data_IF_529525013066
#
_entry.id   IF_529525013066
#
_cell.length_a   1.000
_cell.length_b   1.000
_cell.length_c   1.000
_cell.angle_alpha   90.00
_cell.angle_beta   90.00
_cell.angle_gamma   90.00
#
_symmetry.space_group_name_H-M   'P 1'
#
loop_
_entity.id
_entity.type
_entity.pdbx_description
1 polymer ?
#
# COMPACT_ATOMS: atom_id res chain seq x y z
N UNK A 1 3.58 12.82 18.05
CA UNK A 1 4.90 12.81 17.87
C UNK A 1 5.02 13.05 16.12
N UNK A 2 5.45 13.99 15.87
CA UNK A 2 5.53 14.03 14.62
C UNK A 2 6.78 13.19 14.16
N UNK A 3 5.86 12.14 12.85
CA UNK A 3 7.54 11.03 12.75
C UNK A 3 8.11 11.41 11.34
N UNK A 4 8.35 12.80 10.78
CA UNK A 4 8.72 13.84 9.75
C UNK A 4 9.96 14.06 10.32
N UNK A 5 9.65 14.45 12.04
CA UNK A 5 10.58 15.07 12.59
C UNK A 5 12.17 14.40 13.22
N UNK A 6 13.30 14.82 13.35
CA UNK A 6 14.40 14.77 13.63
C UNK A 6 14.97 14.79 15.09
N UNK A 7 15.40 13.78 15.84
CA UNK A 7 15.83 13.63 17.01
C UNK A 7 17.42 13.72 17.26
N UNK A 8 18.46 14.39 18.12
CA UNK A 8 19.40 14.31 18.74
C UNK A 8 19.45 12.37 18.88
N UNK A 9 20.43 11.72 17.92
CA UNK A 9 20.86 10.40 18.45
C UNK A 9 21.93 9.94 19.40
N UNK A 10 21.32 9.21 20.45
CA UNK A 10 21.81 8.50 21.35
C UNK A 10 21.96 7.24 20.73
N UNK A 11 22.94 6.42 21.81
CA UNK A 11 22.67 4.85 21.63
C UNK A 11 21.61 4.23 22.21
N UNK A 12 21.17 4.91 23.12
CA UNK A 12 19.89 4.27 23.84
C UNK A 12 18.70 4.80 22.68
N UNK A 13 18.77 5.81 21.48
CA UNK A 13 17.39 6.07 20.90
C UNK A 13 17.88 5.67 19.23
N UNK A 14 19.07 5.27 19.45
CA UNK A 14 19.05 4.94 17.70
C UNK A 14 18.72 3.97 17.28
N UNK A 15 17.87 4.00 15.89
CA UNK A 15 17.06 2.93 15.32
C UNK A 15 17.67 2.55 14.03
N UNK A 16 18.10 1.40 14.20
CA UNK A 16 18.80 1.44 12.91
C UNK A 16 18.27 1.34 11.58
N UNK A 17 16.61 0.86 11.47
CA UNK A 17 15.73 0.40 10.78
C UNK A 17 15.64 1.82 10.05
N UNK A 18 15.48 2.51 11.02
CA UNK A 18 14.89 4.11 10.61
C UNK A 18 15.98 4.91 9.98
N UNK A 19 17.20 4.78 10.42
CA UNK A 19 18.69 5.47 10.49
C UNK A 19 18.75 4.95 8.30
N UNK A 20 18.43 3.26 8.35
CA UNK A 20 18.57 2.87 6.97
C UNK A 20 17.85 3.34 6.04
N UNK A 21 16.28 3.63 6.31
CA UNK A 21 15.05 4.25 5.51
C UNK A 21 16.07 5.75 5.41
N UNK A 22 16.56 6.22 5.83
CA UNK A 22 16.75 7.54 5.73
C UNK A 22 17.84 7.88 5.22
N UNK A 23 19.22 6.62 4.95
CA UNK A 23 20.01 6.98 4.51
C UNK A 23 20.40 5.57 3.57
N UNK A 24 19.53 5.67 1.92
CA UNK A 24 19.35 4.69 1.65
C UNK A 24 20.78 4.24 1.07
N UNK A 25 21.81 5.12 0.37
CA UNK A 25 23.43 4.84 0.29
C UNK A 25 24.02 4.26 1.06
N UNK A 26 23.77 3.44 2.30
CA UNK A 26 24.29 2.64 2.99
C UNK A 26 23.82 1.01 2.87
N UNK A 27 22.91 0.97 1.87
CA UNK A 27 22.29 -0.27 1.74
C UNK A 27 23.13 -1.68 1.18
N UNK A 28 24.45 -1.17 0.56
CA UNK A 28 25.56 -2.09 0.14
C UNK A 28 26.38 -2.34 0.67
N UNK A 29 26.59 -1.51 1.59
CA UNK A 29 27.59 -1.77 2.75
C UNK A 29 26.56 -2.50 3.98
N UNK A 30 25.30 -2.28 4.50
CA UNK A 30 25.01 -2.80 4.86
C UNK A 30 24.94 -4.74 4.57
N UNK A 31 24.36 -4.83 3.37
CA UNK A 31 24.79 -6.21 2.68
C UNK A 31 26.18 -6.97 3.34
N UNK A 32 27.03 -6.32 3.27
CA UNK A 32 28.69 -6.58 3.25
C UNK A 32 28.60 -6.71 4.86
N UNK A 33 28.14 -6.65 5.76
CA UNK A 33 28.28 -6.49 7.14
C UNK A 33 28.47 -5.12 8.12
N UNK A 34 27.93 -3.83 7.34
CA UNK A 34 27.92 -2.77 7.98
C UNK A 34 26.92 -2.81 9.07
N UNK A 35 27.47 -2.75 10.20
CA UNK A 35 26.71 -2.44 11.56
C UNK A 35 26.32 -0.60 11.80
N UNK A 36 25.07 -0.70 11.62
CA UNK A 36 24.40 0.66 11.69
C UNK A 36 24.64 1.65 12.92
N UNK A 37 25.12 1.40 13.39
CA UNK A 37 25.03 2.01 14.90
C UNK A 37 26.33 2.49 14.51
N UNK A 38 27.70 1.88 14.71
CA UNK A 38 29.25 1.67 14.23
C UNK A 38 29.13 2.89 13.37
N UNK A 39 28.85 2.59 11.92
CA UNK A 39 28.58 3.70 10.90
C UNK A 39 28.37 4.87 11.51
N UNK A 40 27.23 4.87 11.95
CA UNK A 40 26.47 6.39 12.06
C UNK A 40 27.67 7.51 13.37
N UNK A 41 27.73 6.23 14.11
CA UNK A 41 28.91 7.02 15.48
C UNK A 41 30.47 7.20 14.80
N UNK A 42 30.70 6.29 14.07
CA UNK A 42 32.13 6.86 13.42
C UNK A 42 32.45 7.73 11.76
N UNK A 43 30.89 7.97 10.99
CA UNK A 43 30.59 8.57 10.12
C UNK A 43 29.53 9.52 10.18
N UNK A 44 28.81 9.32 10.30
CA UNK A 44 27.45 9.51 10.35
C UNK A 44 26.74 10.69 10.55
N UNK A 45 27.37 10.84 12.00
CA UNK A 45 27.55 12.36 13.01
C UNK A 45 28.22 13.23 12.42
N UNK A 46 29.05 13.02 11.90
CA UNK A 46 30.27 14.13 10.89
C UNK A 46 29.68 14.60 9.89
N UNK A 47 28.67 13.36 9.03
CA UNK A 47 28.03 14.02 7.34
C UNK A 47 26.55 14.71 7.93
N UNK A 48 26.21 14.52 8.82
CA UNK A 48 25.27 15.56 9.37
C UNK A 48 23.69 14.76 8.91
N UNK A 49 24.36 13.09 9.01
CA UNK A 49 22.96 12.36 8.96
C UNK A 49 22.03 12.49 10.28
N UNK A 50 20.84 11.98 9.73
CA UNK A 50 20.00 12.34 11.06
C UNK A 50 18.83 11.04 10.84
N UNK A 51 18.35 10.72 11.66
CA UNK A 51 17.26 9.64 11.54
C UNK A 51 15.90 10.43 12.21
N UNK A 52 14.88 9.73 11.54
CA UNK A 52 13.68 10.16 12.10
C UNK A 52 13.12 9.92 13.48
N UNK A 53 12.56 11.10 13.99
CA UNK A 53 12.28 10.51 15.24
C UNK A 53 10.87 10.09 15.29
N UNK A 54 10.79 9.45 16.53
CA UNK A 54 9.31 8.61 16.80
C UNK A 54 9.55 7.45 18.29
N UNK A 55 8.78 6.53 18.19
CA UNK A 55 8.42 5.19 19.10
C UNK A 55 9.48 4.16 18.22
N UNK A 56 10.22 3.79 18.77
CA UNK A 56 11.51 2.48 18.28
C UNK A 56 10.31 1.48 17.25
N UNK A 57 11.22 1.22 16.30
CA UNK A 57 10.56 0.46 14.91
C UNK A 57 10.66 -0.90 15.86
N UNK A 58 9.24 -1.66 15.36
CA UNK A 58 8.89 -2.98 16.00
C UNK A 58 9.75 -4.17 15.67
N UNK A 59 11.15 -4.38 16.99
CA UNK A 59 12.04 -5.32 16.46
C UNK A 59 11.26 -6.77 15.52
N UNK A 60 12.25 -7.21 14.91
CA UNK A 60 12.06 -8.52 13.82
C UNK A 60 11.21 -9.49 14.58
N UNK A 61 12.10 -9.90 15.69
CA UNK A 61 11.31 -10.78 16.44
C UNK A 61 10.27 -10.44 17.79
N UNK A 62 9.87 -9.64 17.34
CA UNK A 62 8.51 -9.34 18.24
C UNK A 62 7.27 -9.21 16.91
N UNK A 63 7.61 -9.11 15.99
CA UNK A 63 6.50 -9.26 14.92
C UNK A 63 5.96 -10.91 15.04
N UNK A 64 4.53 -10.29 14.17
CA UNK A 64 3.79 -11.58 14.40
C UNK A 64 3.99 -12.27 12.84
N UNK A 65 3.64 -13.60 12.46
CA UNK A 65 4.10 -14.46 11.47
C UNK A 65 2.78 -13.42 10.00
N UNK A 66 2.25 -12.78 10.53
CA UNK A 66 0.80 -12.34 9.59
C UNK A 66 1.65 -10.83 8.61
N UNK A 67 0.74 -10.37 8.11
CA UNK A 67 0.33 -8.96 7.08
C UNK A 67 -0.30 -7.94 7.77
N UNK A 68 0.27 -6.74 7.49
CA UNK A 68 -0.14 -5.50 7.56
C UNK A 68 -0.33 -5.05 6.43
N UNK A 69 -1.53 -4.18 6.06
CA UNK A 69 -1.97 -3.52 5.01
C UNK A 69 -1.39 -2.21 5.07
N UNK A 70 -1.08 -0.89 4.43
CA UNK A 70 -0.88 0.07 4.26
C UNK A 70 -1.47 0.43 3.05
N UNK A 71 -2.17 2.25 3.59
CA UNK A 71 -2.95 2.66 2.21
C UNK A 71 -2.75 4.52 2.80
N UNK A 72 -3.03 5.54 2.08
CA UNK A 72 -3.21 6.83 2.66
C UNK A 72 -4.67 6.88 1.56
N UNK A 73 -5.38 7.68 2.12
CA UNK A 73 -6.60 8.42 1.97
C UNK A 73 -6.64 9.79 1.90
N UNK A 74 -7.65 10.24 0.50
CA UNK A 74 -7.90 11.62 0.04
C UNK A 74 -9.03 11.82 -0.32
N UNK A 75 -10.57 11.74 0.73
CA UNK A 75 -11.59 11.67 -0.08
C UNK A 75 -11.92 10.39 -1.28
N UNK A 76 -11.93 9.64 -0.06
CA UNK A 76 -11.91 7.69 -0.45
C UNK A 76 -13.82 7.53 0.26
N UNK A 77 -14.04 8.24 1.09
CA UNK A 77 -15.21 8.11 1.98
C UNK A 77 -16.37 6.45 1.51
N UNK A 78 -16.70 7.04 0.10
CA UNK A 78 -17.19 5.80 -0.29
C UNK A 78 -17.06 4.36 -0.67
N UNK A 79 -16.08 4.59 -0.32
CA UNK A 79 -14.97 2.81 -0.95
C UNK A 79 -14.36 2.59 0.05
N UNK A 80 -14.41 3.17 1.33
CA UNK A 80 -13.85 3.11 2.84
C UNK A 80 -14.01 1.64 3.50
N UNK A 81 -14.78 1.54 3.42
CA UNK A 81 -16.12 0.06 4.06
C UNK A 81 -15.58 -0.97 3.22
N UNK A 82 -16.25 -1.37 1.87
CA UNK A 82 -15.85 -2.30 1.18
C UNK A 82 -14.53 -2.81 0.90
N UNK A 83 -13.35 -1.42 0.66
CA UNK A 83 -12.06 -2.00 0.69
C UNK A 83 -11.65 -2.61 1.83
N UNK A 84 -11.74 -1.77 3.29
CA UNK A 84 -11.57 -2.11 4.54
C UNK A 84 -12.10 -4.01 4.76
N UNK A 85 -13.43 -4.17 4.15
CA UNK A 85 -14.20 -5.51 4.66
C UNK A 85 -13.49 -6.07 3.46
N UNK A 86 -12.68 -6.18 2.65
CA UNK A 86 -12.27 -6.96 1.28
C UNK A 86 -11.05 -7.54 2.31
N UNK A 87 -10.10 -6.63 2.31
CA UNK A 87 -8.63 -6.89 3.06
C UNK A 87 -8.79 -7.91 4.20
N UNK A 88 -9.80 -7.09 5.15
CA UNK A 88 -9.70 -7.98 6.55
C UNK A 88 -10.42 -9.60 6.14
N UNK A 89 -11.20 -9.57 4.95
CA UNK A 89 -11.56 -10.79 4.42
C UNK A 89 -10.60 -11.78 4.36
N UNK A 90 -9.63 -11.11 3.42
CA UNK A 90 -8.48 -11.83 2.79
C UNK A 90 -7.35 -11.95 3.96
N UNK A 91 -7.81 -11.96 5.23
CA UNK A 91 -6.98 -12.05 6.30
C UNK A 91 -5.87 -11.36 6.49
N UNK A 92 -5.83 -9.72 5.93
CA UNK A 92 -4.75 -8.95 6.60
C UNK A 92 -5.47 -8.54 8.43
N UNK A 93 -3.84 -9.08 8.96
CA UNK A 93 -4.07 -8.77 10.31
C UNK A 93 -4.11 -7.45 11.29
N UNK A 94 -3.87 -6.32 10.51
CA UNK A 94 -3.80 -5.08 10.78
C UNK A 94 -3.96 -4.28 9.23
N UNK A 95 -4.76 -3.28 9.62
CA UNK A 95 -5.01 -2.06 7.97
C UNK A 95 -4.41 -1.14 8.86
N UNK A 96 -3.23 0.07 8.09
CA UNK A 96 -3.28 1.07 8.52
C UNK A 96 -3.71 1.99 7.63
N UNK A 97 -4.01 3.26 7.94
CA UNK A 97 -4.47 4.28 6.60
C UNK A 97 -4.48 5.59 7.47
N UNK A 98 -3.55 6.18 6.36
CA UNK A 98 -3.09 7.47 6.48
C UNK A 98 -4.10 8.36 5.92
N UNK A 99 -4.75 9.44 6.52
CA UNK A 99 -5.65 10.36 5.78
C UNK A 99 -4.86 11.95 5.29
N UNK A 100 -4.69 12.15 4.61
CA UNK A 100 -4.35 13.42 3.54
C UNK A 100 -5.50 14.92 3.66
N UNK A 101 -5.71 15.05 4.19
CA UNK A 101 -6.37 16.73 4.17
C UNK A 101 -7.48 16.47 3.07
N UNK A 102 -8.50 15.31 3.94
CA UNK A 102 -9.74 15.07 3.22
C UNK A 102 -10.92 16.26 3.81
N UNK A 103 -11.67 16.31 2.79
CA UNK A 103 -13.03 17.10 3.49
C UNK A 103 -14.22 16.48 2.73
N UNK A 104 -14.36 15.17 2.31
CA UNK A 104 -15.58 14.22 2.09
C UNK A 104 -16.22 13.45 3.33
N UNK A 105 -15.81 13.65 4.42
CA UNK A 105 -16.41 13.41 5.59
C UNK A 105 -15.18 11.30 5.88
N UNK A 106 -14.27 11.40 4.66
CA UNK A 106 -13.55 10.33 5.05
C UNK A 106 -13.17 9.93 6.19
N UNK A 107 -12.17 11.14 7.09
CA UNK A 107 -11.88 11.18 8.31
C UNK A 107 -12.15 10.74 9.55
N UNK A 108 -13.51 11.56 9.45
CA UNK A 108 -14.64 11.18 10.73
C UNK A 108 -14.98 9.68 10.24
N UNK A 109 -15.09 9.12 9.42
CA UNK A 109 -15.57 7.29 9.40
C UNK A 109 -14.22 6.64 9.24
N UNK A 110 -13.12 7.27 9.23
CA UNK A 110 -11.68 6.63 9.44
C UNK A 110 -11.39 6.28 11.24
N UNK A 111 -11.54 7.62 11.42
CA UNK A 111 -11.65 7.63 13.16
C UNK A 111 -12.80 7.14 14.13
N UNK A 112 -14.10 6.48 13.30
CA UNK A 112 -15.06 5.70 13.73
C UNK A 112 -14.75 4.08 14.05
N UNK A 113 -14.14 4.16 12.30
CA UNK A 113 -13.80 2.57 12.13
C UNK A 113 -12.93 2.54 13.04
N UNK A 114 -11.66 2.85 12.92
CA UNK A 114 -10.58 3.10 14.29
C UNK A 114 -10.83 2.69 15.32
N UNK A 115 -11.96 2.98 15.71
CA UNK A 115 -12.53 3.41 17.15
C UNK A 115 -13.49 1.76 17.38
N UNK A 116 -13.52 1.22 16.40
CA UNK A 116 -14.12 0.06 16.11
C UNK A 116 -13.15 -1.01 16.42
N UNK A 117 -12.06 -0.93 16.18
CA UNK A 117 -10.88 -1.76 16.22
C UNK A 117 -10.43 -2.49 14.88
N UNK A 118 -11.02 -1.64 14.12
CA UNK A 118 -11.33 -2.28 12.52
C UNK A 118 -9.89 -2.14 11.80
N UNK A 119 -9.42 -0.86 12.15
CA UNK A 119 -8.15 -0.50 11.49
C UNK A 119 -7.48 -0.20 12.44
N UNK A 120 -5.88 1.05 11.76
CA UNK A 120 -5.33 2.27 13.02
C UNK A 120 -5.53 3.19 11.61
N UNK A 121 -6.18 4.39 12.12
CA UNK A 121 -5.97 5.36 11.19
C UNK A 121 -5.14 6.54 12.06
N UNK A 122 -4.60 7.42 11.02
CA UNK A 122 -3.11 8.45 11.24
C UNK A 122 -4.00 9.87 10.23
N UNK A 123 -4.31 10.64 10.68
CA UNK A 123 -4.07 12.02 9.87
C UNK A 123 -2.87 12.41 9.98
N UNK A 124 -2.44 12.68 8.18
CA UNK A 124 -0.68 12.64 7.54
C UNK A 124 -1.16 14.06 6.50
N UNK A 125 -0.54 15.55 7.22
CA UNK A 125 -0.75 16.47 6.29
C UNK A 125 0.17 15.81 5.65
N UNK A 126 -0.07 17.27 4.14
CA UNK A 126 1.12 17.21 3.19
C UNK A 126 2.01 18.39 3.95
N UNK A 127 3.44 17.84 3.25
CA UNK A 127 4.71 18.80 3.74
C UNK A 127 5.41 19.10 2.11
N UNK A 128 5.65 20.65 2.18
CA UNK A 128 6.06 20.48 1.18
C UNK A 128 7.67 20.04 0.62
N UNK A 129 7.83 19.91 -0.40
CA UNK A 129 9.13 18.90 -0.93
C UNK A 129 9.02 17.41 -0.37
N UNK A 130 8.22 17.17 0.06
CA UNK A 130 8.44 15.88 0.30
C UNK A 130 6.77 14.76 0.05
N UNK A 131 6.71 13.44 -0.25
CA UNK A 131 5.53 13.03 -1.01
C UNK A 131 5.12 12.70 0.36
N UNK A 132 3.38 12.52 0.19
CA UNK A 132 2.73 12.16 1.60
C UNK A 132 2.54 11.16 1.96
N UNK A 133 2.55 9.98 0.58
CA UNK A 133 2.29 8.50 0.17
C UNK A 133 3.38 7.99 0.48
N UNK A 134 4.72 8.32 0.19
CA UNK A 134 5.71 7.86 0.90
C UNK A 134 6.28 8.00 2.06
N UNK A 135 5.47 9.06 2.72
CA UNK A 135 6.31 9.16 3.98
C UNK A 135 5.84 8.10 4.70
N UNK A 136 4.04 8.57 4.43
CA UNK A 136 3.16 7.16 4.91
C UNK A 136 3.49 6.09 5.29
N UNK A 137 3.83 5.58 3.82
CA UNK A 137 4.17 4.06 4.07
C UNK A 137 5.87 4.10 5.03
N UNK A 138 6.70 4.95 4.58
CA UNK A 138 7.98 4.52 5.66
C UNK A 138 7.82 4.59 7.26
N UNK A 139 6.22 5.30 7.62
CA UNK A 139 5.91 5.34 8.92
C UNK A 139 5.58 4.26 9.78
N UNK A 140 4.55 3.68 8.31
CA UNK A 140 4.06 2.25 8.59
C UNK A 140 4.80 1.22 8.42
N UNK A 141 5.76 1.15 8.01
CA UNK A 141 6.80 0.23 7.94
C UNK A 141 7.70 0.51 9.34
N UNK A 142 7.72 1.48 9.70
CA UNK A 142 8.26 1.50 11.41
C UNK A 142 7.46 0.93 12.47
N UNK A 143 6.41 1.03 11.96
CA UNK A 143 5.03 0.22 13.28
C UNK A 143 4.32 -0.76 12.90
N UNK A 144 5.19 -1.01 11.62
CA UNK A 144 4.54 -2.96 11.22
C UNK A 144 5.00 -3.75 12.54
N UNK A 145 3.88 -4.28 12.83
CA UNK A 145 4.05 -5.40 14.15
C UNK A 145 4.04 -6.91 13.62
N UNK A 146 3.76 -7.00 12.23
CA UNK A 146 3.68 -7.98 11.72
C UNK A 146 4.55 -8.48 10.67
N UNK A 147 5.32 -9.46 10.18
CA UNK A 147 6.25 -10.09 9.36
C UNK A 147 6.29 -9.53 7.87
N UNK A 148 5.06 -9.37 7.32
CA UNK A 148 4.75 -9.05 6.32
C UNK A 148 3.85 -7.55 5.97
N UNK A 149 4.41 -6.63 5.02
CA UNK A 149 3.68 -5.71 4.78
C UNK A 149 3.36 -4.74 3.13
N UNK A 150 2.21 -5.14 2.93
CA UNK A 150 1.59 -4.69 1.57
C UNK A 150 1.27 -3.22 1.49
N UNK A 151 1.62 -2.57 0.35
CA UNK A 151 0.86 -1.32 0.45
C UNK A 151 0.38 -1.25 -1.19
N UNK A 152 -1.03 -0.87 -0.62
CA UNK A 152 -2.19 -0.83 -1.75
C UNK A 152 -2.88 0.48 -1.78
N UNK A 153 -3.22 1.18 -3.09
CA UNK A 153 -3.98 2.22 -3.20
C UNK A 153 -5.69 1.82 -2.74
N UNK A 154 -6.19 2.91 -2.55
CA UNK A 154 -8.24 2.71 -2.25
C UNK A 154 -8.77 2.24 -3.35
N UNK A 155 -7.91 1.93 -4.82
CA UNK A 155 -8.99 1.30 -5.66
C UNK A 155 -8.16 0.06 -5.82
N UNK A 156 -7.45 -0.62 -5.28
CA UNK A 156 -7.11 -1.21 -5.76
C UNK A 156 -6.90 -2.95 -4.39
N UNK A 157 -7.71 -3.89 -4.75
CA UNK A 157 -8.11 -4.88 -4.69
C UNK A 157 -6.87 -6.36 -4.86
N UNK A 158 -6.18 -6.92 -3.40
CA UNK A 158 -5.75 -7.48 -3.48
C UNK A 158 -6.49 -9.42 -4.09
N UNK A 159 -7.18 -9.74 -5.29
CA UNK A 159 -7.55 -10.41 -5.23
C UNK A 159 -6.74 -12.30 -5.31
N UNK A 160 -6.82 -12.86 -3.81
CA UNK A 160 -6.82 -14.22 -3.96
C UNK A 160 -7.14 -15.51 -4.94
N UNK A 161 -6.77 -16.19 -5.70
CA UNK A 161 -7.83 -16.97 -6.62
C UNK A 161 -7.80 -18.31 -6.27
N UNK A 162 -6.51 -18.82 -5.67
CA UNK A 162 -5.96 -20.32 -5.21
C UNK A 162 -6.32 -20.45 -3.42
N UNK A 163 -5.97 -19.16 -2.87
CA UNK A 163 -5.57 -19.08 -1.34
C UNK A 163 -7.19 -18.71 -0.72
N UNK A 164 -7.54 -19.26 0.31
CA UNK A 164 -8.36 -18.79 1.16
C UNK A 164 -7.99 -17.34 2.15
N UNK A 165 -6.85 -16.81 2.26
CA UNK A 165 -6.29 -16.03 3.02
C UNK A 165 -4.96 -15.58 2.43
N UNK A 166 -4.22 -14.39 2.81
CA UNK A 166 -3.05 -13.43 2.74
C UNK A 166 -1.78 -14.67 3.64
N UNK A 167 -2.59 -15.20 4.29
CA UNK A 167 -1.07 -16.04 5.34
C UNK A 167 -0.97 -17.20 4.63
N UNK A 168 -1.89 -17.99 3.76
CA UNK A 168 -2.07 -18.97 3.60
C UNK A 168 -1.29 -18.93 1.89
N UNK A 169 -1.28 -17.72 1.21
CA UNK A 169 -0.66 -17.65 0.29
C UNK A 169 0.37 -17.12 0.18
N UNK A 170 0.94 -16.79 1.92
CA UNK A 170 3.05 -16.04 1.99
C UNK A 170 3.29 -17.47 2.64
N UNK A 171 2.41 -18.42 2.87
CA UNK A 171 3.14 -19.47 3.78
C UNK A 171 3.93 -20.27 3.04
N UNK A 172 3.83 -20.00 1.54
CA UNK A 172 4.66 -20.84 0.50
C UNK A 172 5.68 -20.45 0.02
N UNK A 173 6.15 -19.17 0.06
CA UNK A 173 7.19 -18.85 0.01
C UNK A 173 8.63 -19.11 0.74
N UNK A 174 9.58 -19.35 0.44
CA UNK A 174 11.16 -19.93 1.18
C UNK A 174 11.32 -18.72 2.15
N UNK A 175 12.24 -19.05 3.06
CA UNK A 175 12.47 -18.26 4.01
C UNK A 175 13.58 -17.06 3.40
N UNK A 176 14.13 -17.03 1.95
CA UNK A 176 14.88 -15.95 1.72
C UNK A 176 14.33 -15.29 0.78
N UNK A 177 12.32 -15.19 0.78
CA UNK A 177 12.07 -14.62 -0.09
C UNK A 177 11.35 -13.30 0.82
N UNK A 178 11.91 -11.96 0.81
CA UNK A 178 11.76 -10.78 1.24
C UNK A 178 10.58 -9.85 0.76
N UNK A 179 10.53 -10.03 -0.39
CA UNK A 179 9.53 -9.25 -1.77
C UNK A 179 8.82 -10.02 -2.20
N UNK A 180 7.50 -10.06 -2.70
CA UNK A 180 6.58 -10.48 -3.82
C UNK A 180 5.96 -9.13 -4.89
N UNK A 181 6.12 -9.44 -6.44
CA UNK A 181 5.39 -8.75 -6.84
C UNK A 181 4.39 -8.96 -7.33
N UNK A 182 3.30 -7.86 -7.30
CA UNK A 182 1.94 -8.56 -7.49
C UNK A 182 1.58 -7.98 -8.74
N UNK A 183 1.00 -8.53 -9.64
CA UNK A 183 0.70 -7.66 -10.82
C UNK A 183 -0.85 -7.12 -11.01
N UNK A 184 -0.44 -5.92 -11.36
CA UNK A 184 -1.82 -5.13 -11.39
C UNK A 184 -2.69 -5.15 -12.49
N UNK A 185 -4.15 -5.57 -12.47
CA UNK A 185 -5.12 -5.88 -13.54
C UNK A 185 -5.72 -4.90 -13.30
N UNK A 186 -6.04 -4.04 -15.01
CA UNK A 186 -6.60 -2.86 -14.89
C UNK A 186 -8.25 -3.47 -15.87
N UNK A 187 -9.33 -2.53 -14.59
CA UNK A 187 -10.40 -2.16 -14.73
C UNK A 187 -10.89 -1.20 -15.35
N UNK A 188 -11.94 -1.13 -16.44
CA UNK A 188 -12.32 -0.10 -16.74
C UNK A 188 -13.69 0.37 -16.11
N UNK A 189 -14.49 1.64 -16.72
CA UNK A 189 -15.42 1.84 -15.99
C UNK A 189 -16.55 1.45 -16.62
N UNK A 190 -16.71 0.16 -17.53
CA UNK A 190 -17.86 -0.91 -17.41
C UNK A 190 -18.74 0.42 -18.43
N UNK A 191 -18.41 1.43 -19.24
CA UNK A 191 -18.97 2.53 -19.40
C UNK A 191 -20.40 2.93 -18.80
N UNK A 192 -19.36 3.63 -17.89
CA UNK A 192 -20.62 3.98 -16.63
C UNK A 192 -20.16 5.55 -16.84
N UNK A 193 -21.06 5.97 -16.98
CA UNK A 193 -20.86 7.97 -17.02
C UNK A 193 -21.14 7.75 -15.31
N UNK A 194 -22.34 7.69 -15.01
CA UNK A 194 -22.22 8.25 -12.98
C UNK A 194 -22.15 6.81 -12.17
N UNK A 195 -22.51 7.45 -11.19
CA UNK A 195 -22.11 6.43 -9.84
C UNK A 195 -23.67 5.71 -9.93
N UNK A 196 -23.23 4.41 -9.93
CA UNK A 196 -24.27 3.39 -10.23
C UNK A 196 -24.48 2.79 -8.54
N UNK A 197 -25.25 2.59 -7.52
CA UNK A 197 -25.46 1.78 -6.33
C UNK A 197 -24.91 0.09 -6.87
N UNK A 198 -24.40 -0.32 -5.52
CA UNK A 198 -23.52 -1.39 -5.49
C UNK A 198 -22.21 -1.54 -5.39
N UNK A 199 -21.79 -2.59 -5.01
CA UNK A 199 -19.90 -3.18 -4.59
C UNK A 199 -19.51 -2.28 -5.56
N UNK A 200 -18.27 -2.15 -5.85
CA UNK A 200 -17.38 -1.35 -6.66
C UNK A 200 -16.79 -2.63 -7.48
N UNK A 201 -16.78 -3.71 -6.56
CA UNK A 201 -16.38 -5.31 -7.34
C UNK A 201 -17.45 -5.83 -8.11
N UNK A 202 -18.72 -5.59 -7.86
CA UNK A 202 -19.84 -5.91 -9.04
C UNK A 202 -19.81 -5.09 -10.10
N UNK A 203 -19.63 -3.99 -9.53
CA UNK A 203 -20.06 -2.56 -11.02
C UNK A 203 -19.35 -2.84 -11.93
N UNK A 204 -17.64 -3.05 -11.93
CA UNK A 204 -16.77 -3.08 -12.64
C UNK A 204 -16.07 -4.49 -12.42
N UNK A 205 -16.45 -5.07 -13.65
CA UNK A 205 -16.04 -6.48 -14.09
C UNK A 205 -15.44 -6.94 -15.23
N UNK A 206 -15.22 -5.48 -16.25
CA UNK A 206 -14.73 -5.28 -17.66
C UNK A 206 -13.36 -4.85 -17.12
N UNK A 207 -12.28 -5.66 -17.61
CA UNK A 207 -11.19 -5.63 -17.33
C UNK A 207 -9.82 -5.88 -18.71
N UNK A 208 -8.42 -5.17 -18.56
CA UNK A 208 -7.51 -5.08 -19.70
C UNK A 208 -7.31 -6.63 -19.97
N UNK A 209 -6.80 -6.74 -21.12
CA UNK A 209 -6.39 -7.87 -21.64
C UNK A 209 -4.91 -8.46 -20.68
N UNK A 210 -4.76 -9.74 -20.56
CA UNK A 210 -3.65 -10.28 -19.96
C UNK A 210 -2.39 -9.59 -20.01
N UNK A 211 -1.97 -9.32 -21.34
CA UNK A 211 -0.80 -8.78 -21.80
C UNK A 211 -1.02 -7.43 -22.48
N UNK A 212 -1.73 -6.92 -21.60
CA UNK A 212 -1.88 -5.58 -21.64
C UNK A 212 -0.66 -5.04 -21.38
N UNK A 213 0.16 -3.62 -21.71
CA UNK A 213 1.43 -3.21 -21.07
C UNK A 213 1.64 -2.68 -19.82
N UNK A 214 0.05 -2.39 -19.46
CA UNK A 214 0.07 -1.64 -17.72
C UNK A 214 0.07 -3.22 -16.95
N UNK A 215 -0.39 -4.10 -17.51
CA UNK A 215 -0.26 -5.48 -16.64
C UNK A 215 0.80 -5.94 -15.79
N UNK A 216 2.04 -5.36 -16.02
CA UNK A 216 3.92 -5.65 -16.20
C UNK A 216 4.05 -4.67 -14.75
N UNK A 217 2.77 -3.82 -14.64
CA UNK A 217 3.20 -2.82 -13.29
C UNK A 217 2.33 -3.29 -12.23
N UNK A 218 3.55 -3.41 -11.12
CA UNK A 218 3.34 -4.13 -9.73
C UNK A 218 2.72 -3.37 -8.43
N UNK A 219 2.55 -3.99 -8.09
CA UNK A 219 2.28 -3.73 -5.90
C UNK A 219 3.65 -4.92 -5.35
N UNK A 220 3.59 -4.60 -4.25
CA UNK A 220 4.77 -5.19 -3.36
C UNK A 220 3.86 -5.31 -1.80
N UNK A 221 4.08 -6.72 -1.82
CA UNK A 221 4.22 -7.00 -0.19
C UNK A 221 5.86 -7.64 -0.31
N UNK A 222 5.89 -7.22 1.25
CA UNK A 222 7.63 -7.39 1.49
C UNK A 222 7.66 -7.34 3.35
N UNK A 223 9.11 -8.21 3.53
CA UNK A 223 9.21 -8.75 4.95
C UNK A 223 9.39 -7.11 5.67
N UNK A 224 8.62 -6.88 6.66
CA UNK A 224 8.90 -5.28 6.77
C UNK A 224 10.13 -4.62 7.49
N UNK A 225 11.01 -5.97 8.05
CA UNK A 225 12.50 -5.81 8.28
C UNK A 225 13.58 -5.51 7.56
N UNK A 226 13.33 -6.34 6.31
CA UNK A 226 13.43 -6.08 5.19
C UNK A 226 14.19 -4.67 4.38
N UNK A 227 13.05 -4.23 4.53
CA UNK A 227 13.17 -2.37 3.62
C UNK A 227 14.00 -1.58 3.89
N UNK A 228 14.71 -1.30 2.81
CA UNK A 228 15.53 0.53 3.50
C UNK A 228 15.01 1.42 2.31
N UNK A 229 14.26 0.91 1.30
CA UNK A 229 13.48 2.15 0.37
C UNK A 229 12.28 2.03 -0.46
N UNK A 230 11.54 2.60 -0.20
CA UNK A 230 10.27 2.75 -0.60
C UNK A 230 9.42 3.34 -1.42
N UNK A 231 9.14 2.83 -2.85
CA UNK A 231 8.50 3.82 -3.97
C UNK A 231 6.59 3.28 -3.66
N UNK A 232 6.06 3.81 -4.78
CA UNK A 232 4.50 3.68 -5.04
C UNK A 232 4.33 2.08 -5.26
N UNK A 233 5.35 1.62 -5.76
CA UNK A 233 5.25 0.34 -6.60
C UNK A 233 6.24 -0.80 -6.25
N UNK A 234 7.19 -0.55 -5.53
CA UNK A 234 8.74 -1.48 -5.33
C UNK A 234 8.95 -1.00 -3.94
N UNK A 235 9.54 -1.71 -3.46
CA UNK A 235 10.45 -2.02 -2.04
C UNK A 235 11.73 -1.87 -2.70
N UNK A 236 13.15 -1.67 -2.53
CA UNK A 236 14.57 -2.34 -1.85
C UNK A 236 14.82 -2.74 -0.49
N UNK A 237 15.28 -3.98 -0.71
CA UNK A 237 15.95 -4.93 0.19
C UNK A 237 16.77 -4.75 0.50
N UNK A 238 17.04 -5.12 1.90
CA UNK A 238 18.55 -5.12 2.72
C UNK A 238 18.76 -6.60 2.42
N UNK A 239 18.44 -7.67 2.78
CA UNK A 239 18.45 -9.10 2.54
C UNK A 239 17.81 -9.76 1.90
N UNK A 240 17.48 -10.67 1.93
CA UNK A 240 16.59 -11.32 0.71
C UNK A 240 16.26 -11.17 -0.91
N UNK A 241 14.98 -12.04 -1.26
CA UNK A 241 15.65 -12.21 -2.68
C UNK A 241 14.08 -11.62 -2.75
N UNK A 242 13.61 -10.86 -4.31
CA UNK A 242 12.42 -10.64 -4.80
C UNK A 242 11.70 -11.69 -5.36
N UNK A 243 10.77 -12.19 -5.39
CA UNK A 243 10.07 -12.96 -6.26
C UNK A 243 8.38 -12.73 -7.22
N UNK A 244 8.18 -13.70 -8.04
CA UNK A 244 7.05 -13.27 -8.99
C UNK A 244 5.77 -14.22 -7.73
N UNK A 245 4.99 -13.76 -8.31
CA UNK A 245 3.72 -14.64 -7.01
C UNK A 245 3.81 -16.07 -7.11
N UNK A 246 4.60 -16.67 -8.03
CA UNK A 246 4.73 -18.45 -8.01
C UNK A 246 5.82 -18.77 -7.40
N UNK A 247 6.48 -17.59 -6.78
CA UNK A 247 8.09 -17.83 -6.19
C UNK A 247 9.45 -17.97 -7.20
N UNK A 248 9.60 -17.79 -7.86
CA UNK A 248 10.56 -17.40 -8.94
C UNK A 248 11.45 -16.12 -9.18
N UNK A 249 12.33 -16.19 -8.63
CA UNK A 249 13.16 -15.01 -8.67
C UNK A 249 13.26 -13.81 -9.81
N UNK A 250 12.65 -12.54 -9.01
CA UNK A 250 13.01 -11.32 -9.94
C UNK A 250 13.44 -10.22 -10.05
N UNK A 251 13.76 -9.22 -10.66
CA UNK A 251 14.02 -7.35 -10.31
C UNK A 251 13.13 -7.30 -10.43
N UNK A 252 12.20 -6.30 -9.56
CA UNK A 252 11.19 -5.20 -9.74
C UNK A 252 11.72 -4.14 -10.51
N UNK A 253 12.69 -3.52 -10.72
CA UNK A 253 13.23 -2.82 -11.99
C UNK A 253 12.70 -1.43 -11.00
N UNK A 254 12.16 -0.63 -12.17
CA UNK A 254 11.36 0.30 -11.99
C UNK A 254 10.10 0.56 -11.18
N UNK A 255 9.20 -0.83 -10.70
CA UNK A 255 8.24 -1.07 -10.71
C UNK A 255 6.75 -2.05 -11.42
N UNK A 256 8.10 -2.72 -12.25
CA UNK A 256 7.79 -3.28 -13.62
C UNK A 256 7.84 -5.22 -13.42
N UNK A 257 7.47 -6.39 -13.77
CA UNK A 257 7.38 -7.48 -13.49
C UNK A 257 6.44 -8.17 -14.87
N UNK A 258 7.52 -9.44 -15.63
CA UNK A 258 6.59 -10.63 -16.15
C UNK A 258 4.78 -10.37 -15.40
N UNK A 259 4.59 -10.80 -16.28
CA UNK A 259 2.59 -11.51 -15.94
C UNK A 259 2.60 -12.31 -15.05
N UNK A 260 2.01 -12.57 -13.97
CA UNK A 260 1.64 -13.55 -12.94
C UNK A 260 0.43 -13.33 -12.75
N UNK A 261 -0.31 -13.64 -13.32
CA UNK A 261 -2.37 -13.81 -12.73
C UNK A 261 -2.50 -15.20 -12.18
N UNK A 262 -1.99 -16.28 -12.09
CA UNK A 262 -2.64 -17.54 -12.21
C UNK A 262 -3.00 -18.03 -10.49
N UNK A 263 -2.54 -16.86 -9.64
CA UNK A 263 -2.77 -17.54 -7.86
C UNK A 263 -3.00 -15.98 -7.16
N UNK A 264 -2.91 -14.94 -7.80
CA UNK A 264 -3.38 -13.53 -7.31
C UNK A 264 -2.94 -12.58 -8.19
N UNK A 265 -3.83 -11.54 -8.28
CA UNK A 265 -3.83 -10.42 -8.90
C UNK A 265 -4.17 -9.14 -8.13
N UNK A 266 -3.36 -7.90 -8.85
CA UNK A 266 -4.10 -7.12 -8.00
C UNK A 266 -5.27 -6.23 -9.05
N UNK A 267 -6.86 -6.32 -8.63
CA UNK A 267 -7.86 -5.36 -9.28
C UNK A 267 -7.89 -4.07 -9.44
N UNK A 268 -6.97 -3.27 -10.17
CA UNK A 268 -6.85 -1.60 -9.62
C UNK A 268 -8.08 -1.32 -10.74
N UNK A 269 -9.11 -0.49 -9.95
CA UNK A 269 -10.11 0.22 -10.28
C UNK A 269 -10.01 1.72 -10.34
N UNK A 270 -8.93 1.85 -10.77
CA UNK A 270 -8.73 3.78 -11.45
C UNK A 270 -9.37 4.61 -11.72
N UNK A 271 -10.23 4.65 -12.33
CA UNK A 271 -10.93 4.93 -13.43
C UNK A 271 -12.23 5.26 -12.30
N UNK A 272 -13.10 3.78 -12.13
CA UNK A 272 -14.83 3.64 -11.52
C UNK A 272 -15.34 4.47 -13.11
N UNK A 273 -16.57 4.84 -12.72
CA UNK A 273 -17.01 5.29 -13.61
C UNK A 273 -16.51 6.79 -13.89
N UNK A 274 -17.03 7.21 -15.43
CA UNK A 274 -16.73 8.75 -15.55
C UNK A 274 -16.47 10.26 -14.40
N UNK A 275 -17.98 9.76 -13.98
CA UNK A 275 -17.74 11.08 -12.89
C UNK A 275 -16.95 11.11 -11.75
N UNK A 276 -16.69 9.21 -11.59
CA UNK A 276 -15.60 8.85 -9.99
C UNK A 276 -14.48 9.52 -10.58
N UNK A 277 -14.30 8.96 -11.98
CA UNK A 277 -12.55 9.76 -12.00
C UNK A 277 -12.36 10.96 -11.88
N UNK A 278 -13.25 12.05 -12.67
CA UNK A 278 -13.18 13.23 -13.16
C UNK A 278 -13.01 13.81 -11.26
N UNK A 279 -13.86 13.62 -10.51
CA UNK A 279 -13.75 13.71 -8.69
C UNK A 279 -12.05 13.40 -8.46
N UNK A 280 -11.63 11.99 -8.88
CA UNK A 280 -10.64 11.56 -8.32
C UNK A 280 -9.32 12.56 -9.24
N UNK A 281 -9.52 13.14 -10.23
CA UNK A 281 -8.65 13.87 -10.89
C UNK A 281 -8.53 15.36 -9.90
N UNK A 282 -9.50 16.03 -9.34
CA UNK A 282 -9.60 17.21 -8.85
C UNK A 282 -8.73 17.11 -7.75
N UNK A 283 -8.54 15.70 -6.88
CA UNK A 283 -7.77 15.68 -5.77
C UNK A 283 -6.75 15.55 -5.94
N UNK A 284 -5.94 15.25 -7.62
CA UNK A 284 -4.69 15.63 -7.29
C UNK A 284 -3.88 14.15 -7.10
N UNK A 285 -2.99 13.92 -7.31
CA UNK A 285 -2.10 13.30 -7.08
C UNK A 285 -1.06 12.74 -5.47
N UNK A 286 -1.39 12.01 -4.70
CA UNK A 286 -0.50 11.59 -3.45
C UNK A 286 0.89 11.12 -4.06
N UNK A 287 1.40 10.93 -4.64
CA UNK A 287 2.53 11.11 -4.77
C UNK A 287 3.41 12.24 -5.09
N UNK A 288 3.20 13.17 -5.36
CA UNK A 288 3.21 14.80 -5.70
C UNK A 288 2.98 15.65 -4.34
N UNK A 289 4.38 16.00 -3.66
CA UNK A 289 4.52 16.88 -2.79
C UNK A 289 3.77 18.13 -2.78
N UNK A 290 3.08 18.99 -1.75
CA UNK A 290 2.31 20.06 -2.09
C UNK A 290 3.04 21.14 -2.45
N UNK A 291 2.67 21.75 -3.41
CA UNK A 291 2.90 22.61 -4.17
C UNK A 291 4.03 22.31 -5.47
N UNK A 292 3.95 21.01 -5.65
CA UNK A 292 4.38 20.37 -7.19
C UNK A 292 3.47 20.65 -8.35
N UNK A 293 4.28 21.44 -9.34
CA UNK A 293 3.10 21.96 -10.46
C UNK A 293 2.99 20.85 -11.52
N UNK A 294 3.08 19.32 -11.02
CA UNK A 294 2.71 18.29 -11.62
C UNK A 294 1.49 17.65 -11.10
N UNK A 295 1.42 17.92 -9.75
CA UNK A 295 0.34 17.18 -8.92
C UNK A 295 -0.99 16.81 -9.58
N UNK A 296 -1.76 17.70 -10.20
CA UNK A 296 -2.75 17.57 -11.09
C UNK A 296 -2.84 17.29 -12.53
N UNK A 297 -1.63 17.53 -13.29
CA UNK A 297 -1.43 17.15 -14.49
C UNK A 297 -1.38 15.33 -15.24
N UNK A 298 -0.85 14.72 -14.31
CA UNK A 298 -0.87 13.18 -14.37
C UNK A 298 -2.40 12.23 -14.91
N UNK A 299 -3.53 13.33 -14.86
CA UNK A 299 -4.61 12.27 -15.62
C UNK A 299 -5.48 13.15 -15.80
N UNK A 300 -4.42 13.64 -17.01
CA UNK A 300 -5.57 14.10 -18.31
C UNK A 300 -6.72 13.15 -19.10
N UNK A 301 -7.07 13.72 -20.05
CA UNK A 301 -7.96 12.59 -21.29
C UNK A 301 -7.19 11.62 -21.95
N UNK A 302 -6.03 11.55 -21.75
CA UNK A 302 -4.95 9.97 -22.53
C UNK A 302 -4.79 9.41 -21.36
N UNK A 303 -4.93 9.94 -20.09
CA UNK A 303 -4.93 9.12 -19.04
C UNK A 303 -6.07 8.05 -19.09
N UNK A 304 -7.42 8.91 -19.15
CA UNK A 304 -8.58 8.32 -18.97
C UNK A 304 -8.55 6.97 -20.17
N UNK A 305 -8.28 7.27 -21.39
CA UNK A 305 -8.28 6.13 -22.31
C UNK A 305 -7.84 5.35 -22.40
N UNK A 306 -5.88 5.66 -21.62
CA UNK A 306 -4.85 4.40 -21.89
C UNK A 306 -5.30 3.52 -20.26
N UNK A 307 -6.25 4.05 -19.17
CA UNK A 307 -6.63 3.30 -18.47
C UNK A 307 -7.94 2.17 -18.59
N UNK A 308 -9.50 2.92 -19.49
CA UNK A 308 -10.84 2.46 -19.43
C UNK A 308 -10.50 0.99 -20.35
N UNK A 309 -9.90 -0.14 -19.59
CA UNK A 309 -9.87 -0.84 -20.22
C UNK A 309 -10.97 -2.21 -19.80
N UNK A 310 -12.17 -2.26 -21.31
CA UNK A 310 -13.22 -2.98 -20.39
C UNK A 310 -13.27 -4.46 -21.90
N UNK A 311 -12.07 -4.16 -22.43
CA UNK A 311 -12.20 -5.54 -23.53
C UNK A 311 -12.43 -7.10 -22.73
N UNK A 312 -11.87 -7.39 -22.12
CA UNK A 312 -12.15 -8.71 -21.19
C UNK A 312 -13.15 -8.36 -19.90
N UNK A 313 -13.88 -9.73 -19.62
CA UNK A 313 -14.67 -9.96 -18.25
C UNK A 313 -13.55 -10.62 -17.58
N UNK A 314 -13.81 -10.24 -15.98
CA UNK A 314 -13.05 -10.81 -15.13
C UNK A 314 -13.98 -10.59 -13.91
N UNK A 315 -14.56 -11.48 -13.70
CA UNK A 315 -15.21 -12.01 -12.45
C UNK A 315 -15.12 -12.83 -11.14
N UNK A 316 -13.44 -13.19 -11.68
CA UNK A 316 -12.88 -13.83 -10.35
C UNK A 316 -12.83 -13.39 -8.95
N UNK A 317 -12.91 -12.06 -8.40
CA UNK A 317 -13.51 -11.43 -7.46
C UNK A 317 -14.59 -11.87 -7.18
N UNK A 318 -15.77 -11.80 -7.39
CA UNK A 318 -17.18 -11.85 -7.04
C UNK A 318 -17.25 -13.59 -5.99
N UNK A 319 -16.53 -14.57 -6.51
CA UNK A 319 -16.14 -15.49 -5.64
C UNK A 319 -16.27 -15.22 -4.10
N UNK A 320 -16.11 -14.04 -3.46
CA UNK A 320 -16.00 -13.15 -2.51
C UNK A 320 -17.46 -12.87 -1.94
N UNK A 321 -17.95 -12.63 -3.14
CA UNK A 321 -19.27 -11.55 -2.79
C UNK A 321 -19.82 -11.84 -1.93
N UNK A 322 -20.25 -13.56 -1.33
CA UNK A 322 -21.44 -13.58 -0.02
C UNK A 322 -20.31 -13.11 1.25
N UNK A 323 -19.23 -13.64 1.36
CA UNK A 323 -18.41 -13.23 2.27
C UNK A 323 -18.21 -11.84 2.96
N UNK A 324 -18.09 -11.02 1.45
CA UNK A 324 -18.02 -9.43 1.42
C UNK A 324 -19.21 -8.63 2.16
N UNK A 325 -20.09 -9.10 1.44
CA UNK A 325 -22.00 -8.34 2.03
C UNK A 325 -21.71 -8.55 3.50
N UNK A 326 -21.38 -9.99 3.69
CA UNK A 326 -21.25 -10.20 5.60
C UNK A 326 -20.64 -9.45 6.58
N UNK A 327 -19.42 -8.91 5.94
CA UNK A 327 -18.15 -8.79 6.56
C UNK A 327 -18.72 -7.14 6.38
N UNK A 328 -19.10 -6.36 5.01
CA UNK A 328 -19.51 -5.16 5.37
C UNK A 328 -21.32 -4.68 5.96
N UNK A 329 -21.81 -5.55 6.30
CA UNK A 329 -22.66 -5.75 7.29
C UNK A 329 -22.09 -5.40 9.10
N UNK A 330 -21.30 -6.60 9.26
CA UNK A 330 -21.11 -6.64 10.37
C UNK A 330 -20.22 -5.22 10.49
N UNK A 331 -19.67 -4.59 9.72
CA UNK A 331 -18.91 -3.11 9.96
C UNK A 331 -19.86 -2.42 10.40
N UNK A 332 -20.93 -2.18 9.14
CA UNK A 332 -21.61 -1.01 9.38
C UNK A 332 -22.48 -1.30 10.54
N UNK A 333 -23.05 -2.48 11.33
CA UNK A 333 -23.82 -2.64 12.31
C UNK A 333 -22.82 -2.04 13.71
N UNK A 334 -21.37 -2.32 13.68
CA UNK A 334 -20.52 -1.58 14.55
C UNK A 334 -20.40 -0.15 14.59
N UNK A 335 -20.27 0.60 13.44
CA UNK A 335 -20.16 1.65 13.30
C UNK A 335 -21.68 2.47 13.96
N UNK A 336 -22.79 1.53 13.53
CA UNK A 336 -24.42 1.93 14.17
C UNK A 336 -24.35 2.44 15.81
N UNK A 337 -23.77 1.04 16.14
CA UNK A 337 -23.50 0.75 17.53
C UNK A 337 -23.17 1.97 18.35
N UNK A 338 -21.96 2.44 17.55
CA UNK A 338 -20.62 3.54 18.45
C UNK A 338 -21.38 4.70 18.25
N UNK A 339 -22.47 4.91 17.70
CA UNK A 339 -23.05 6.60 16.93
C UNK A 339 -23.79 7.27 18.12
#
# INVERSE_FOLDING_TARGET
MDPLATELITEDNFDAQRYLLACPDLADAYRDGLDPWTHFDAHGRHEGRQQLAGIPAVPPAARSPGATLCSIARNEGPYLVEWIAFHRLMGFERIIIYSNDSDDGSDDLLDRLAACGLIEHRIWPGVEGRSSQISAYQDATVRCETRWIAFLDLDEYLNLKDDASIGGFLARFDPDVAAIALNWRLFGSAGLIDHAPGLLTERFTRASPLDHPFSRQIKTIAVASEIYRITAHRVRLMRGRYADASGAPLDPGRGFAPVRYERVQVNHYVLKSRAEFERKRSRGSGLRAVGDPMKFTHRDGSYFDDHDRNETVDDTILRWRPALTGEIARIEAMLLASG
#
